data_IF_743143479444
#
_entry.id   IF_743143479444
#
_cell.length_a   1.000
_cell.length_b   1.000
_cell.length_c   1.000
_cell.angle_alpha   90.00
_cell.angle_beta   90.00
_cell.angle_gamma   90.00
#
_symmetry.space_group_name_H-M   'P 1'
#
loop_
_entity.id
_entity.type
_entity.pdbx_description
1 polymer ?
#
# COMPACT_ATOMS: atom_id res chain seq x y z
N UNK A 1 -27.03 84.47 -37.35
CA UNK A 1 -26.08 83.49 -36.53
C UNK A 1 -24.87 83.82 -36.79
N UNK A 2 -23.87 85.49 -36.70
CA UNK A 2 -22.57 85.67 -36.65
C UNK A 2 -22.51 85.71 -35.68
N UNK A 3 -22.99 85.95 -34.41
CA UNK A 3 -22.98 86.97 -33.06
C UNK A 3 -22.48 85.69 -32.13
N UNK A 4 -22.84 84.18 -32.31
CA UNK A 4 -22.19 83.35 -31.32
C UNK A 4 -21.02 82.65 -31.45
N UNK A 5 -20.62 83.07 -32.96
CA UNK A 5 -19.60 82.18 -33.32
C UNK A 5 -17.85 83.37 -32.97
N UNK A 6 -18.71 84.67 -32.76
CA UNK A 6 -17.45 85.65 -32.14
C UNK A 6 -17.34 85.51 -30.80
N UNK A 7 -18.44 85.38 -30.06
CA UNK A 7 -18.25 85.24 -28.61
C UNK A 7 -17.33 83.84 -27.99
N UNK A 8 -17.39 82.76 -28.96
CA UNK A 8 -16.81 81.39 -28.75
C UNK A 8 -15.21 81.75 -29.33
N UNK A 9 -14.75 82.58 -29.85
CA UNK A 9 -14.00 82.80 -30.34
C UNK A 9 -12.97 83.36 -29.12
N UNK A 10 -13.59 84.85 -28.42
CA UNK A 10 -13.29 85.49 -27.61
C UNK A 10 -12.83 84.27 -26.31
N UNK A 11 -13.49 83.72 -26.38
CA UNK A 11 -13.39 82.51 -24.87
C UNK A 11 -12.45 81.77 -25.02
N UNK A 12 -12.11 81.00 -26.46
CA UNK A 12 -10.90 80.39 -26.76
C UNK A 12 -9.46 81.17 -26.61
N UNK A 13 -9.57 82.64 -26.97
CA UNK A 13 -8.12 82.79 -27.19
C UNK A 13 -7.65 83.61 -25.76
N UNK A 14 -8.66 83.38 -24.74
CA UNK A 14 -7.81 83.78 -23.21
C UNK A 14 -7.72 82.76 -22.39
N UNK A 15 -8.19 81.48 -22.85
CA UNK A 15 -7.19 80.05 -22.29
C UNK A 15 -6.13 79.83 -23.03
N UNK A 16 -5.75 80.16 -24.02
CA UNK A 16 -4.50 80.52 -25.15
C UNK A 16 -3.40 81.37 -24.67
N UNK A 17 -3.82 82.50 -24.47
CA UNK A 17 -3.19 83.38 -23.27
C UNK A 17 -2.54 82.69 -21.73
N UNK A 18 -3.45 81.95 -21.30
CA UNK A 18 -3.11 81.63 -19.72
C UNK A 18 -1.89 80.65 -19.54
N UNK A 19 -1.95 79.46 -20.86
CA UNK A 19 -0.43 78.68 -21.33
C UNK A 19 0.77 79.38 -21.14
N UNK A 20 0.87 80.87 -22.08
CA UNK A 20 1.93 81.24 -22.36
C UNK A 20 2.79 82.29 -21.36
N UNK A 21 1.81 81.90 -19.91
CA UNK A 21 2.56 82.72 -18.94
C UNK A 21 3.53 82.50 -18.18
N UNK A 22 3.63 80.71 -18.15
CA UNK A 22 4.88 80.21 -17.03
C UNK A 22 5.89 79.79 -17.58
N UNK A 23 6.73 80.91 -18.29
CA UNK A 23 7.96 80.91 -18.84
C UNK A 23 8.97 81.90 -19.38
N UNK A 24 9.46 82.64 -17.97
CA UNK A 24 10.48 83.23 -18.39
C UNK A 24 11.87 82.59 -17.83
N UNK A 25 12.47 81.73 -18.19
CA UNK A 25 14.16 82.28 -17.90
C UNK A 25 15.09 81.61 -17.01
N UNK A 26 15.33 80.75 -17.43
CA UNK A 26 16.70 80.48 -17.69
C UNK A 26 17.73 78.91 -17.85
N UNK A 27 18.30 79.05 -18.79
CA UNK A 27 19.34 77.89 -19.34
C UNK A 27 19.16 76.75 -19.92
N UNK A 28 19.72 76.79 -21.37
CA UNK A 28 20.14 75.70 -22.15
C UNK A 28 21.22 74.46 -21.61
N UNK A 29 21.18 73.22 -21.31
CA UNK A 29 21.91 72.03 -21.41
C UNK A 29 22.14 71.45 -20.44
N UNK A 30 21.09 70.95 -19.78
CA UNK A 30 20.91 70.28 -18.65
C UNK A 30 19.74 68.90 -18.86
N UNK A 31 19.61 68.73 -19.65
CA UNK A 31 18.30 67.59 -19.91
C UNK A 31 18.80 66.18 -19.80
N UNK A 32 19.68 66.14 -20.60
CA UNK A 32 20.32 64.43 -20.42
C UNK A 32 21.42 63.94 -18.89
N UNK A 33 21.17 64.74 -18.24
CA UNK A 33 22.26 64.76 -17.00
C UNK A 33 21.22 64.40 -15.80
N UNK A 34 19.86 64.96 -15.89
CA UNK A 34 18.83 64.71 -14.83
C UNK A 34 18.19 63.80 -15.04
N UNK A 35 17.90 62.85 -16.10
CA UNK A 35 17.18 61.61 -16.58
C UNK A 35 18.50 60.35 -15.94
N UNK A 36 19.53 60.60 -16.05
CA UNK A 36 20.71 59.90 -15.69
C UNK A 36 20.54 59.87 -14.18
N UNK A 37 20.69 60.56 -13.79
CA UNK A 37 20.82 60.93 -12.33
C UNK A 37 19.55 60.70 -11.52
N UNK A 38 18.34 60.69 -11.98
CA UNK A 38 16.52 60.72 -11.59
C UNK A 38 16.81 59.00 -11.77
N UNK A 39 17.11 58.11 -12.75
CA UNK A 39 17.36 57.08 -12.99
C UNK A 39 18.41 56.03 -11.97
N UNK A 40 19.38 56.57 -11.61
CA UNK A 40 20.28 56.28 -11.01
C UNK A 40 19.53 56.37 -9.36
N UNK A 41 18.87 57.17 -9.03
CA UNK A 41 18.50 57.45 -7.68
C UNK A 41 17.12 56.24 -7.78
N UNK A 42 16.56 56.39 -9.16
CA UNK A 42 15.32 55.25 -8.98
C UNK A 42 15.73 53.75 -8.72
N UNK A 43 16.91 53.98 -9.11
CA UNK A 43 17.65 52.52 -9.23
C UNK A 43 18.37 51.89 -7.96
N UNK A 44 18.41 52.83 -7.20
CA UNK A 44 19.02 52.67 -5.95
C UNK A 44 17.82 53.02 -4.90
N UNK A 45 16.86 53.64 -4.92
CA UNK A 45 15.55 53.41 -4.45
C UNK A 45 14.94 51.49 -4.45
N UNK A 46 15.09 51.26 -5.80
CA UNK A 46 14.82 50.03 -6.03
C UNK A 46 15.70 49.23 -5.47
N UNK A 47 16.88 49.09 -5.08
CA UNK A 47 18.11 48.19 -4.74
C UNK A 47 17.82 48.35 -2.91
N UNK A 48 17.33 49.51 -2.52
CA UNK A 48 17.16 49.59 -0.93
C UNK A 48 16.25 48.82 -0.44
N UNK A 49 16.38 48.28 0.51
CA UNK A 49 15.85 47.09 1.67
C UNK A 49 13.78 48.08 2.05
N UNK A 50 13.49 49.20 1.61
CA UNK A 50 12.61 49.16 1.92
C UNK A 50 11.79 49.44 0.46
N UNK A 51 12.63 49.77 -1.39
CA UNK A 51 12.07 48.79 -2.10
C UNK A 51 11.65 47.52 -2.59
N UNK A 52 12.89 46.13 -2.52
CA UNK A 52 12.94 45.26 -2.12
C UNK A 52 11.39 44.81 -1.27
N UNK A 53 11.26 45.85 0.58
CA UNK A 53 9.84 45.06 1.13
C UNK A 53 8.74 45.14 0.43
N UNK A 54 8.43 46.92 -0.23
CA UNK A 54 7.39 46.99 -1.11
C UNK A 54 7.30 46.59 -2.38
N UNK A 55 7.89 46.20 -3.04
CA UNK A 55 8.10 44.88 -3.77
C UNK A 55 7.53 43.69 -3.67
N UNK A 56 8.17 43.28 -2.15
CA UNK A 56 7.87 42.00 -1.81
C UNK A 56 6.10 42.13 -1.25
N UNK A 57 5.82 42.88 -0.73
CA UNK A 57 4.42 43.70 0.14
C UNK A 57 3.04 43.67 -0.93
N UNK A 58 3.48 44.46 -1.87
CA UNK A 58 3.15 44.28 -3.38
C UNK A 58 2.73 43.40 -4.01
N UNK A 59 3.77 42.41 -4.24
CA UNK A 59 3.49 40.71 -4.98
C UNK A 59 2.92 39.83 -3.76
N UNK A 60 2.99 40.35 -2.80
CA UNK A 60 1.81 39.51 -1.30
C UNK A 60 0.46 39.63 -1.97
N UNK A 61 0.03 41.16 -2.44
CA UNK A 61 -1.41 41.41 -2.20
C UNK A 61 -1.92 41.04 -3.73
N UNK A 62 -1.15 40.49 -4.78
CA UNK A 62 -1.94 39.84 -5.91
C UNK A 62 -1.71 38.29 -6.06
N UNK A 63 -2.72 37.85 -6.26
CA UNK A 63 -2.81 36.10 -6.09
C UNK A 63 -1.74 35.29 -7.12
N UNK A 64 -1.53 34.16 -6.57
CA UNK A 64 -0.19 33.32 -6.88
C UNK A 64 0.61 33.78 -8.01
N UNK A 65 1.75 34.05 -6.56
CA UNK A 65 3.02 34.28 -7.06
C UNK A 65 3.81 33.66 -7.96
N UNK A 66 3.02 32.00 -7.90
CA UNK A 66 3.80 31.46 -8.57
C UNK A 66 3.20 31.64 -9.65
N UNK A 67 2.05 31.51 -10.36
CA UNK A 67 1.58 31.95 -11.72
C UNK A 67 2.04 32.48 -12.43
N UNK A 68 1.94 34.37 -11.81
CA UNK A 68 2.65 35.62 -12.35
C UNK A 68 3.98 35.32 -12.73
N UNK A 69 4.21 34.57 -11.68
CA UNK A 69 6.61 34.41 -12.30
C UNK A 69 6.65 33.62 -13.41
N UNK A 70 5.41 32.51 -13.29
CA UNK A 70 5.96 31.58 -13.71
C UNK A 70 5.43 31.58 -15.81
N UNK A 71 4.98 33.20 -16.10
CA UNK A 71 3.87 33.66 -17.29
C UNK A 71 5.05 34.89 -18.01
N UNK A 72 6.10 34.78 -17.00
CA UNK A 72 7.41 35.88 -17.58
C UNK A 72 8.45 35.01 -18.48
N UNK A 73 9.02 35.59 -19.40
CA UNK A 73 9.69 34.44 -20.47
C UNK A 73 10.98 34.41 -19.42
N UNK A 74 11.18 34.74 -17.99
CA UNK A 74 12.37 33.75 -17.23
C UNK A 74 11.38 33.00 -16.18
N UNK A 75 10.66 33.06 -16.00
CA UNK A 75 9.11 31.62 -15.75
C UNK A 75 9.44 30.64 -16.95
N UNK A 76 9.12 31.14 -17.68
CA UNK A 76 9.42 29.66 -18.97
C UNK A 76 10.61 29.30 -19.21
N UNK A 77 11.71 29.72 -18.87
CA UNK A 77 12.94 29.47 -19.14
C UNK A 77 13.09 28.73 -17.62
N UNK A 78 12.52 29.32 -16.59
CA UNK A 78 12.96 28.34 -15.34
C UNK A 78 11.91 27.29 -15.09
N UNK A 79 10.81 26.89 -15.80
CA UNK A 79 9.83 25.72 -15.73
C UNK A 79 10.48 25.17 -16.87
N UNK A 80 11.50 25.02 -18.03
CA UNK A 80 12.30 24.93 -19.04
C UNK A 80 13.31 23.68 -18.37
N UNK A 81 13.97 24.67 -17.37
CA UNK A 81 15.44 24.19 -16.56
C UNK A 81 14.80 23.18 -15.63
N UNK A 82 13.87 23.60 -14.80
CA UNK A 82 13.13 22.55 -13.77
C UNK A 82 12.94 21.29 -14.53
N UNK A 83 12.57 21.28 -15.52
CA UNK A 83 11.40 20.03 -16.50
C UNK A 83 12.79 19.35 -16.93
N UNK A 84 14.02 19.87 -17.27
CA UNK A 84 15.17 19.24 -17.50
C UNK A 84 15.57 18.60 -16.25
N UNK A 85 16.09 19.22 -15.26
CA UNK A 85 16.49 18.86 -14.17
C UNK A 85 15.92 17.44 -13.81
N UNK A 86 14.66 17.58 -13.89
CA UNK A 86 13.09 16.21 -13.58
C UNK A 86 13.29 15.27 -14.54
N UNK A 87 13.14 15.06 -15.49
CA UNK A 87 13.24 14.60 -17.08
C UNK A 87 14.98 13.92 -17.09
N UNK A 88 16.20 14.42 -16.86
CA UNK A 88 16.88 14.12 -17.01
C UNK A 88 17.96 13.01 -16.24
N UNK A 89 17.94 11.87 -16.98
CA UNK A 89 18.41 10.40 -16.04
C UNK A 89 19.26 10.60 -15.32
N UNK A 90 20.24 11.84 -16.01
CA UNK A 90 21.14 11.99 -15.09
C UNK A 90 21.52 13.15 -13.69
N UNK A 91 20.35 13.42 -13.40
CA UNK A 91 19.76 14.33 -12.70
C UNK A 91 19.00 13.70 -11.13
N UNK A 92 18.28 12.03 -12.32
CA UNK A 92 17.78 11.09 -11.35
C UNK A 92 18.10 11.09 -9.54
N UNK A 93 19.91 11.40 -9.20
CA UNK A 93 20.73 10.94 -7.92
C UNK A 93 20.03 11.99 -7.54
N UNK A 94 19.40 13.37 -7.93
CA UNK A 94 18.86 14.13 -6.86
C UNK A 94 17.90 14.16 -6.11
N UNK A 95 17.02 13.72 -7.18
CA UNK A 95 15.37 13.47 -6.77
C UNK A 95 15.44 11.53 -5.88
N UNK A 96 16.20 11.04 -6.00
CA UNK A 96 16.31 10.17 -5.19
C UNK A 96 16.84 10.47 -3.65
N UNK A 97 18.16 10.95 -3.78
CA UNK A 97 18.23 12.07 -2.69
C UNK A 97 17.63 12.36 -1.48
N UNK A 98 16.47 12.92 -2.53
CA UNK A 98 15.80 14.44 -1.85
C UNK A 98 14.20 13.20 -1.37
N UNK A 99 14.15 12.07 -2.17
CA UNK A 99 12.73 11.25 -1.76
C UNK A 99 13.75 10.23 -0.51
N UNK A 100 14.84 10.20 -0.21
CA UNK A 100 15.24 9.80 1.69
C UNK A 100 14.86 10.56 2.06
N UNK A 101 14.59 11.79 1.95
CA UNK A 101 14.20 12.76 3.26
C UNK A 101 12.97 12.55 3.71
N UNK A 102 13.04 11.99 4.84
CA UNK A 102 11.36 11.42 5.79
C UNK A 102 10.74 12.81 5.06
N UNK A 103 10.46 13.83 5.82
CA UNK A 103 10.14 14.80 5.62
C UNK A 103 9.26 15.42 4.06
N UNK A 104 10.36 15.15 3.28
CA UNK A 104 9.69 15.35 1.88
C UNK A 104 8.78 13.80 1.12
N UNK A 105 9.41 12.66 1.84
CA UNK A 105 9.03 11.22 1.49
C UNK A 105 7.32 11.46 2.26
N UNK A 106 7.38 11.70 3.36
CA UNK A 106 6.00 11.99 3.78
C UNK A 106 4.63 12.70 3.39
N UNK A 107 5.20 14.00 3.04
CA UNK A 107 4.73 14.91 2.41
C UNK A 107 4.05 14.47 0.71
N UNK A 108 4.81 13.88 0.03
CA UNK A 108 4.97 13.31 -1.33
C UNK A 108 4.07 12.13 -1.01
N UNK A 109 4.27 11.40 -0.37
CA UNK A 109 3.19 10.08 -0.10
C UNK A 109 2.15 10.52 0.30
N UNK A 110 1.40 11.61 1.40
CA UNK A 110 0.17 11.97 1.45
C UNK A 110 -0.20 12.92 0.36
N UNK A 111 -0.19 13.26 -0.91
CA UNK A 111 -0.18 13.57 -2.09
C UNK A 111 -0.24 12.34 -2.76
N UNK A 112 -0.03 11.73 -2.73
CA UNK A 112 -0.18 10.27 -3.90
C UNK A 112 -0.82 9.91 -3.59
N UNK A 113 -1.04 9.33 -1.84
CA UNK A 113 -1.87 8.30 -0.90
C UNK A 113 -2.94 7.63 -2.28
N UNK A 114 -3.92 8.74 -1.96
CA UNK A 114 -5.57 8.51 -2.65
C UNK A 114 -5.38 8.14 -4.08
N UNK A 115 -4.38 8.58 -4.98
CA UNK A 115 -4.07 8.30 -6.19
C UNK A 115 -3.60 6.51 -6.48
N UNK A 116 -2.39 6.64 -5.42
CA UNK A 116 -2.36 5.35 -5.63
C UNK A 116 -2.89 4.15 -4.73
N UNK A 117 -3.52 4.42 -3.84
CA UNK A 117 -4.60 3.81 -3.08
C UNK A 117 -5.28 2.98 -4.33
N UNK A 118 -5.86 3.96 -5.39
CA UNK A 118 -6.78 3.74 -6.35
C UNK A 118 -5.93 2.95 -7.24
N UNK A 119 -4.79 3.21 -7.64
CA UNK A 119 -4.12 2.44 -8.45
C UNK A 119 -3.83 1.24 -7.93
N UNK A 120 -3.33 0.56 -6.75
CA UNK A 120 -3.55 -0.78 -6.20
C UNK A 120 -5.14 -1.43 -6.77
N UNK A 121 -6.13 -0.38 -5.95
CA UNK A 121 -7.21 -1.04 -6.38
C UNK A 121 -7.92 -1.48 -7.74
N UNK A 122 -6.77 -1.05 -8.60
CA UNK A 122 -7.08 -0.81 -10.14
C UNK A 122 -6.17 -1.94 -10.30
N UNK A 123 -5.36 -2.73 -10.36
CA UNK A 123 -3.98 -3.13 -10.19
C UNK A 123 -4.66 -4.73 -9.34
N UNK A 124 -5.21 -4.98 -8.70
CA UNK A 124 -6.04 -6.08 -8.34
C UNK A 124 -6.86 -6.18 -9.10
N UNK A 125 -7.63 -5.76 -9.85
CA UNK A 125 -8.55 -6.11 -11.12
C UNK A 125 -8.09 -6.90 -11.88
N UNK A 126 -6.46 -6.44 -12.31
CA UNK A 126 -5.90 -6.68 -13.37
C UNK A 126 -5.64 -8.26 -13.50
N UNK A 127 -5.72 -9.15 -14.50
CA UNK A 127 -5.80 -10.39 -14.66
C UNK A 127 -4.21 -11.19 -14.16
N UNK A 128 -2.91 -9.85 -14.86
CA UNK A 128 -2.01 -10.19 -14.85
C UNK A 128 -1.05 -10.06 -13.37
N UNK A 129 -1.35 -9.28 -12.77
CA UNK A 129 -0.78 -8.71 -10.84
C UNK A 129 -2.06 -10.08 -10.53
N UNK A 130 -2.85 -10.56 -10.69
CA UNK A 130 -3.72 -11.50 -10.19
C UNK A 130 -2.72 -12.71 -10.12
N UNK A 131 -2.20 -12.89 -11.52
CA UNK A 131 -1.10 -14.73 -11.68
C UNK A 131 -0.24 -14.13 -10.47
N UNK A 132 0.48 -12.90 -10.55
CA UNK A 132 1.62 -12.90 -10.11
C UNK A 132 1.40 -12.52 -8.45
N UNK A 133 0.09 -12.20 -7.87
CA UNK A 133 -0.27 -12.51 -6.17
C UNK A 133 -0.27 -14.24 -5.88
N UNK A 134 -0.98 -14.70 -7.25
CA UNK A 134 -1.66 -16.15 -6.86
C UNK A 134 0.17 -16.69 -6.70
N UNK A 135 0.86 -17.15 -7.72
CA UNK A 135 2.57 -16.56 -7.41
C UNK A 135 2.91 -16.39 -6.27
N UNK A 136 3.25 -15.53 -5.74
CA UNK A 136 3.52 -14.95 -4.36
C UNK A 136 3.26 -15.57 -3.34
N UNK A 137 1.65 -16.08 -3.44
CA UNK A 137 0.62 -16.64 -2.34
C UNK A 137 1.53 -18.60 -2.39
N UNK A 138 1.83 -19.05 -3.16
CA UNK A 138 2.76 -20.26 -3.32
C UNK A 138 3.97 -20.28 -2.98
N UNK A 139 4.20 -19.91 -1.57
CA UNK A 139 5.12 -19.79 -0.80
C UNK A 139 4.94 -20.97 0.17
N UNK A 140 5.93 -21.42 1.18
CA UNK A 140 6.37 -22.25 2.35
C UNK A 140 5.36 -21.39 3.33
N UNK A 141 5.60 -20.16 3.41
CA UNK A 141 5.33 -19.55 4.94
C UNK A 141 3.71 -19.53 4.55
N UNK A 142 2.61 -19.22 3.39
CA UNK A 142 1.75 -18.86 3.21
C UNK A 142 1.12 -20.68 3.49
N UNK A 143 1.56 -21.27 2.62
CA UNK A 143 1.61 -22.88 3.18
C UNK A 143 1.21 -23.30 3.99
N UNK A 144 2.44 -23.27 5.13
CA UNK A 144 1.57 -23.07 6.72
C UNK A 144 0.98 -22.23 6.95
N UNK A 145 0.57 -21.47 6.95
CA UNK A 145 -0.73 -20.59 7.34
C UNK A 145 -2.16 -20.74 7.25
N UNK A 146 -2.12 -21.28 5.48
CA UNK A 146 -3.16 -22.34 5.28
C UNK A 146 -3.18 -23.26 5.72
N UNK A 147 -2.01 -24.54 6.38
CA UNK A 147 -2.51 -25.77 7.13
C UNK A 147 -2.71 -25.25 8.47
N UNK A 148 -2.62 -24.51 9.22
CA UNK A 148 -2.45 -23.72 10.69
C UNK A 148 -4.01 -23.37 10.57
N UNK A 149 -4.52 -22.22 9.58
CA UNK A 149 -5.67 -22.27 9.42
C UNK A 149 -6.72 -23.69 9.64
N UNK A 150 -6.40 -24.69 8.52
CA UNK A 150 -6.94 -25.64 8.27
C UNK A 150 -7.08 -26.39 9.73
N UNK A 151 -5.65 -26.57 10.40
CA UNK A 151 -5.74 -27.02 11.99
C UNK A 151 -7.02 -26.28 12.74
N UNK A 152 -7.45 -25.06 12.89
CA UNK A 152 -8.11 -24.67 13.82
C UNK A 152 -9.34 -24.87 14.11
N UNK A 153 -9.58 -24.52 15.60
CA UNK A 153 -10.84 -25.10 15.84
C UNK A 153 -12.23 -24.77 15.00
N UNK A 154 -12.06 -23.83 14.42
CA UNK A 154 -13.47 -23.37 13.98
C UNK A 154 -13.43 -24.15 12.11
N UNK A 155 -12.64 -24.38 11.57
CA UNK A 155 -12.56 -25.33 10.68
C UNK A 155 -12.49 -26.87 10.74
N UNK A 156 -12.15 -27.21 12.14
CA UNK A 156 -12.10 -28.61 12.58
C UNK A 156 -14.03 -28.88 12.53
N UNK A 157 -14.50 -27.90 13.60
CA UNK A 157 -16.09 -27.69 13.38
C UNK A 157 -17.11 -27.80 12.03
N UNK A 158 -16.18 -27.15 10.84
CA UNK A 158 -17.08 -27.16 9.48
C UNK A 158 -16.47 -28.58 9.17
N UNK A 159 -15.49 -28.99 8.93
CA UNK A 159 -15.21 -30.47 8.35
C UNK A 159 -15.70 -31.40 9.35
N UNK A 160 -16.03 -31.57 10.42
CA UNK A 160 -16.92 -32.07 11.19
C UNK A 160 -18.46 -32.65 10.55
N UNK A 161 -18.73 -31.39 10.23
CA UNK A 161 -20.28 -30.90 9.89
C UNK A 161 -20.49 -31.43 8.55
N UNK A 162 -19.00 -31.26 7.43
CA UNK A 162 -19.40 -31.84 6.23
C UNK A 162 -18.59 -33.35 6.29
N UNK A 163 -18.04 -33.78 7.17
CA UNK A 163 -18.23 -35.24 7.13
C UNK A 163 -19.72 -35.74 7.96
N UNK A 164 -19.72 -35.04 8.98
CA UNK A 164 -21.82 -35.98 8.94
C UNK A 164 -22.41 -35.92 8.30
N UNK A 165 -22.46 -34.92 7.31
CA UNK A 165 -23.32 -34.59 6.38
C UNK A 165 -23.30 -35.73 4.99
N UNK A 166 -21.77 -35.66 4.75
CA UNK A 166 -21.63 -36.84 3.97
C UNK A 166 -21.78 -38.40 4.17
N UNK A 167 -21.47 -38.50 5.59
CA UNK A 167 -21.95 -39.84 6.08
C UNK A 167 -23.61 -40.05 5.54
N UNK A 168 -24.44 -39.09 5.31
CA UNK A 168 -25.84 -39.06 4.77
C UNK A 168 -26.50 -39.10 3.49
N UNK A 169 -25.11 -39.07 2.76
CA UNK A 169 -25.43 -39.06 1.12
C UNK A 169 -25.43 -40.69 1.21
N UNK A 170 -26.42 -40.84 0.80
CA UNK A 170 -27.00 -42.11 0.49
C UNK A 170 -25.59 -43.17 -0.75
N UNK A 171 -25.13 -42.58 -1.47
CA UNK A 171 -23.73 -43.13 -1.93
C UNK A 171 -22.61 -43.54 -1.06
N UNK A 172 -22.82 -42.94 0.22
CA UNK A 172 -21.66 -43.24 0.92
C UNK A 172 -22.21 -44.10 1.60
N UNK A 173 -23.51 -44.41 2.21
CA UNK A 173 -24.18 -45.63 2.80
C UNK A 173 -24.10 -46.55 2.74
N UNK A 174 -24.43 -46.44 0.88
CA UNK A 174 -24.31 -48.21 0.15
C UNK A 174 -23.07 -48.58 0.23
N UNK A 175 -21.55 -47.57 0.03
CA UNK A 175 -20.69 -47.94 -0.24
C UNK A 175 -19.71 -48.38 1.63
N UNK A 176 -20.10 -48.13 2.61
CA UNK A 176 -19.81 -48.74 4.60
C UNK A 176 -20.67 -49.76 4.19
N UNK A 177 -21.96 -50.38 3.76
CA UNK A 177 -22.92 -51.22 3.57
C UNK A 177 -22.06 -52.41 2.74
N UNK A 178 -21.76 -51.96 1.58
CA UNK A 178 -21.51 -53.21 0.95
C UNK A 178 -19.61 -53.41 1.75
N UNK A 179 -19.13 -52.55 2.15
CA UNK A 179 -17.77 -52.74 2.51
C UNK A 179 -18.04 -53.65 4.38
N UNK A 180 -18.47 -53.35 4.99
CA UNK A 180 -19.42 -54.46 5.92
C UNK A 180 -19.79 -55.28 5.05
N UNK A 181 -20.70 -55.47 4.60
CA UNK A 181 -20.74 -57.25 3.82
C UNK A 181 -19.53 -57.77 3.69
N UNK A 182 -18.76 -57.35 2.65
CA UNK A 182 -17.41 -57.76 3.00
C UNK A 182 -16.08 -58.33 3.59
N UNK A 183 -16.40 -57.50 4.60
CA UNK A 183 -15.88 -58.19 6.07
C UNK A 183 -16.36 -59.37 6.70
N UNK A 184 -18.10 -58.72 6.95
CA UNK A 184 -18.39 -60.23 7.12
C UNK A 184 -18.20 -61.52 6.50
N UNK A 185 -18.00 -61.20 5.29
CA UNK A 185 -18.08 -62.61 4.04
C UNK A 185 -16.61 -63.10 4.33
N UNK A 186 -15.75 -62.49 4.67
CA UNK A 186 -14.40 -62.60 4.77
C UNK A 186 -13.90 -63.36 6.30
N UNK A 187 -14.62 -62.65 7.64
CA UNK A 187 -14.59 -63.22 8.31
C UNK A 187 -15.44 -64.65 8.62
N UNK A 188 -16.64 -64.59 8.37
CA UNK A 188 -17.24 -66.34 8.20
C UNK A 188 -16.46 -67.03 7.26
N UNK A 189 -15.72 -67.01 6.08
CA UNK A 189 -14.84 -67.35 5.26
C UNK A 189 -13.86 -68.51 6.12
N UNK A 190 -13.15 -67.12 7.11
CA UNK A 190 -12.40 -67.61 7.96
C UNK A 190 -12.91 -68.32 9.28
N UNK A 191 -14.39 -68.33 9.62
CA UNK A 191 -14.95 -68.98 10.62
C UNK A 191 -15.10 -70.43 10.33
N UNK A 192 -14.93 -71.13 9.13
CA UNK A 192 -15.60 -72.12 8.86
C UNK A 192 -14.83 -73.89 9.59
N UNK A 193 -15.35 -74.02 10.47
CA UNK A 193 -14.85 -74.99 11.25
C UNK A 193 -14.29 -76.06 10.38
N UNK A 194 -13.02 -76.63 10.27
CA UNK A 194 -12.89 -78.18 9.94
C UNK A 194 -13.84 -78.78 10.83
N UNK A 195 -14.55 -79.50 10.18
CA UNK A 195 -15.36 -80.61 11.18
C UNK A 195 -16.34 -81.77 9.88
N UNK A 196 -16.74 -82.72 9.46
CA UNK A 196 -15.65 -83.43 10.10
C UNK A 196 -15.54 -85.02 9.11
N UNK A 197 -14.51 -85.12 8.28
CA UNK A 197 -14.92 -86.33 7.18
C UNK A 197 -14.60 -87.35 8.12
N UNK A 198 -15.59 -88.25 8.56
CA UNK A 198 -15.61 -89.66 9.56
C UNK A 198 -14.79 -90.78 8.61
N UNK A 199 -13.90 -90.65 8.91
CA UNK A 199 -13.07 -92.13 8.29
C UNK A 199 -13.60 -93.52 9.40
N UNK A 200 -14.39 -94.40 8.57
CA UNK A 200 -14.48 -96.06 8.93
C UNK A 200 -13.15 -96.32 9.05
N UNK A 201 -12.81 -97.27 10.39
CA UNK A 201 -11.94 -98.36 10.21
C UNK A 201 -10.55 -98.30 10.57
N UNK A 202 -9.97 -99.03 11.54
CA UNK A 202 -9.53 -100.18 11.67
C UNK A 202 -7.84 -99.63 12.41
N UNK A 203 -7.89 -100.14 13.63
CA UNK A 203 -6.37 -101.50 13.91
C UNK A 203 -4.96 -100.32 13.56
N UNK A 204 -4.54 -100.53 15.44
CA UNK A 204 -2.82 -101.00 15.02
C UNK A 204 -1.81 -100.45 15.99
N UNK A 205 -1.91 -100.67 17.24
CA UNK A 205 -0.43 -100.65 17.61
C UNK A 205 0.19 -99.48 17.88
N UNK A 206 0.41 -98.87 19.22
CA UNK A 206 1.87 -99.19 20.48
C UNK A 206 2.55 -97.69 20.41
N UNK A 207 3.25 -97.35 20.95
CA UNK A 207 3.92 -96.61 21.83
C UNK A 207 4.05 -94.90 21.55
N UNK A 208 4.89 -94.28 22.60
CA UNK A 208 5.44 -94.31 23.89
C UNK A 208 5.92 -92.99 23.43
N UNK A 209 6.60 -92.61 24.91
CA UNK A 209 7.49 -91.04 25.30
C UNK A 209 6.58 -89.96 24.96
N UNK A 210 6.08 -89.02 26.03
CA UNK A 210 7.44 -88.88 26.92
C UNK A 210 7.56 -87.07 26.89
N UNK A 211 8.06 -86.50 28.17
CA UNK A 211 8.50 -85.22 27.62
C UNK A 211 7.74 -83.88 27.71
N UNK A 212 6.65 -82.96 28.41
CA UNK A 212 7.92 -82.47 29.08
C UNK A 212 7.84 -80.89 29.09
N UNK A 213 7.25 -79.69 29.93
CA UNK A 213 7.86 -78.88 30.57
C UNK A 213 7.61 -77.52 30.25
N UNK A 214 6.78 -76.95 31.06
CA UNK A 214 6.83 -76.02 32.04
C UNK A 214 7.53 -74.33 32.23
N UNK A 215 6.74 -73.83 32.86
CA UNK A 215 7.28 -72.21 33.26
C UNK A 215 6.91 -71.41 32.27
N UNK A 216 6.77 -70.40 32.89
CA UNK A 216 6.44 -69.49 34.06
C UNK A 216 5.85 -68.19 33.65
N UNK A 217 4.56 -67.70 34.39
CA UNK A 217 4.51 -66.96 35.59
C UNK A 217 5.15 -65.63 35.45
N UNK A 218 4.46 -64.73 36.07
CA UNK A 218 4.85 -63.79 36.67
C UNK A 218 5.11 -62.07 35.88
N UNK A 219 4.16 -61.45 36.19
CA UNK A 219 3.85 -60.84 37.29
C UNK A 219 4.48 -59.00 37.04
N UNK A 220 4.16 -57.45 37.72
CA UNK A 220 3.01 -57.38 38.30
C UNK A 220 3.20 -56.28 39.07
N UNK A 221 2.46 -54.80 38.57
CA UNK A 221 2.51 -53.54 40.13
C UNK A 221 3.51 -52.68 39.20
N UNK A 222 3.53 -51.19 39.77
CA UNK A 222 2.15 -50.74 40.24
C UNK A 222 3.59 -49.71 40.39
N UNK A 223 2.22 -48.13 41.15
CA UNK A 223 2.47 -47.46 41.37
C UNK A 223 3.54 -46.31 41.14
N UNK A 224 3.29 -44.62 40.99
CA UNK A 224 2.66 -43.85 41.40
C UNK A 224 3.31 -42.63 41.32
N UNK A 225 2.84 -41.66 41.95
CA UNK A 225 2.88 -40.09 42.29
C UNK A 225 4.59 -39.45 41.62
N UNK A 226 4.37 -37.62 41.52
CA UNK A 226 3.86 -36.83 41.75
C UNK A 226 4.44 -35.72 42.11
N UNK A 227 3.41 -34.81 41.68
CA UNK A 227 4.00 -33.28 42.06
C UNK A 227 4.56 -32.05 40.57
N UNK A 228 4.36 -31.11 40.82
CA UNK A 228 3.89 -30.12 41.38
C UNK A 228 4.77 -28.64 41.07
N UNK A 229 3.95 -27.56 41.28
CA UNK A 229 4.49 -26.20 41.04
C UNK A 229 4.56 -25.48 40.41
N UNK A 230 4.37 -24.50 39.63
CA UNK A 230 3.59 -23.25 40.44
C UNK A 230 3.97 -22.10 41.12
N UNK A 231 3.62 -20.63 40.42
CA UNK A 231 3.50 -19.28 40.88
C UNK A 231 4.78 -19.00 39.69
N UNK A 232 4.31 -17.49 39.23
CA UNK A 232 3.68 -16.15 39.36
C UNK A 232 4.76 -14.89 40.06
N UNK A 233 4.16 -13.98 39.07
CA UNK A 233 4.88 -12.43 39.68
C UNK A 233 4.66 -11.34 38.34
N UNK A 234 4.18 -10.65 37.93
CA UNK A 234 3.32 -9.52 39.02
C UNK A 234 4.38 -8.31 38.86
N UNK A 235 3.82 -7.48 37.69
CA UNK A 235 3.84 -6.19 37.66
C UNK A 235 5.11 -4.98 37.95
N UNK A 236 5.64 -4.24 37.56
CA UNK A 236 5.40 -2.94 38.15
C UNK A 236 5.99 -1.56 36.93
N UNK A 237 5.56 -0.39 36.97
CA UNK A 237 5.84 1.01 36.37
C UNK A 237 5.18 1.02 35.28
#
# INVERSE_FOLDING_TARGET
MKLNRLSLISSVGLILALLTSCGQQQQSGQQSQSYKDMKTMVLDVLNTEDGHKAISEAQKKNTDKTTQLLSTGEGQKLQMAVKEVLTDPNQSKLLEQTMKDPKFAGAFAKAIQKENAQLHKELMKDPDYQKQMLELMKNQEFENLLLDTMRSQQYRQQAARIMQESMQSPLIRMQIVEMLQKVVEEESAKQKPRSDQQGQGKKGGGGGGEGGGEGGEGGGGGGGEGGGGGGSGGGQS
#
